data_IF_055119988866
#
_entry.id   IF_055119988866
#
_cell.length_a   1.000
_cell.length_b   1.000
_cell.length_c   1.000
_cell.angle_alpha   90.00
_cell.angle_beta   90.00
_cell.angle_gamma   90.00
#
_symmetry.space_group_name_H-M   'P 1'
#
loop_
_entity.id
_entity.type
_entity.pdbx_description
1 polymer ?
#
# COMPACT_ATOMS: atom_id res chain seq x y z
N UNK A 1 8.76 11.99 -1.34
CA UNK A 1 8.93 11.91 -3.24
C UNK A 1 7.58 12.59 -4.03
N UNK A 2 7.90 12.78 -5.01
CA UNK A 2 6.77 13.25 -5.37
C UNK A 2 6.49 11.75 -6.38
N UNK A 3 4.91 11.11 -6.51
CA UNK A 3 4.92 9.75 -7.03
C UNK A 3 4.42 9.92 -8.90
N UNK A 4 5.46 10.15 -9.47
CA UNK A 4 5.62 10.20 -11.14
C UNK A 4 4.61 11.35 -11.46
N UNK A 5 4.42 12.38 -10.76
CA UNK A 5 4.04 14.02 -11.50
C UNK A 5 2.54 14.03 -10.64
N UNK A 6 1.97 13.08 -10.62
CA UNK A 6 0.62 13.04 -9.58
C UNK A 6 0.41 13.60 -8.18
N UNK A 7 -1.02 14.39 -8.25
CA UNK A 7 -1.02 14.78 -6.34
C UNK A 7 -1.14 13.85 -5.55
N UNK A 8 -0.05 13.99 -4.32
CA UNK A 8 0.26 13.13 -3.46
C UNK A 8 1.89 13.14 -2.53
N UNK A 9 2.18 11.95 -2.27
CA UNK A 9 3.41 11.50 -1.51
C UNK A 9 3.87 10.46 -1.39
N UNK A 10 5.05 10.00 -1.62
CA UNK A 10 5.62 8.90 -1.45
C UNK A 10 6.63 9.04 -0.53
N UNK A 11 7.12 7.72 0.02
CA UNK A 11 8.04 7.82 1.59
C UNK A 11 8.44 6.37 1.28
N UNK A 12 9.74 6.27 1.35
CA UNK A 12 10.73 5.17 2.06
C UNK A 12 10.92 5.42 3.28
N UNK A 13 11.01 3.94 4.04
CA UNK A 13 11.43 3.46 5.64
C UNK A 13 12.13 2.86 5.49
N UNK A 14 13.24 2.51 5.71
CA UNK A 14 14.12 1.49 5.92
C UNK A 14 14.63 1.02 7.23
N UNK A 15 14.93 -0.39 7.67
CA UNK A 15 15.65 -0.20 8.87
C UNK A 15 17.06 0.14 8.39
N UNK A 16 17.68 0.39 10.01
CA UNK A 16 19.11 0.59 9.73
C UNK A 16 20.31 -0.45 8.84
N UNK A 17 20.05 -1.42 9.05
CA UNK A 17 20.48 -2.93 8.21
C UNK A 17 20.06 -2.72 6.77
N UNK A 18 19.42 -2.17 6.55
CA UNK A 18 19.13 -1.59 4.76
C UNK A 18 18.20 -3.59 4.43
N UNK A 19 17.78 -4.69 5.21
CA UNK A 19 17.27 -5.79 5.03
C UNK A 19 15.55 -5.15 5.06
N UNK A 20 14.98 -4.46 5.64
CA UNK A 20 13.45 -4.03 5.40
C UNK A 20 13.55 -2.82 5.33
N UNK A 21 12.31 -2.43 4.11
CA UNK A 21 11.58 -1.38 3.96
C UNK A 21 10.35 -1.23 3.74
N UNK A 22 9.57 -0.35 4.00
CA UNK A 22 8.38 0.36 4.04
C UNK A 22 8.07 1.38 2.62
N UNK A 23 7.64 0.71 1.61
CA UNK A 23 7.54 2.22 0.54
C UNK A 23 5.97 2.73 0.54
N UNK A 24 5.30 3.19 1.12
CA UNK A 24 4.18 4.10 1.33
C UNK A 24 4.08 4.92 0.25
N UNK A 25 2.95 5.11 -0.92
CA UNK A 25 2.77 5.88 -1.43
C UNK A 25 1.08 6.52 -1.66
N UNK A 26 0.94 7.74 -1.32
CA UNK A 26 -0.43 8.09 -1.28
C UNK A 26 -0.79 9.04 -2.73
N UNK A 27 -1.70 8.66 -3.49
CA UNK A 27 -2.21 9.28 -4.19
C UNK A 27 -3.04 9.95 -4.09
N UNK A 28 -3.93 11.00 -4.38
CA UNK A 28 -4.92 12.19 -4.41
C UNK A 28 -5.68 12.06 -5.36
N UNK A 29 -6.98 12.35 -5.45
CA UNK A 29 -7.78 11.91 -6.87
C UNK A 29 -8.69 13.50 -6.53
N UNK A 30 -9.25 13.99 -7.92
CA UNK A 30 -9.93 15.01 -7.92
C UNK A 30 -11.72 14.12 -6.75
N UNK A 31 -11.95 13.16 -7.14
CA UNK A 31 -12.84 12.51 -6.05
C UNK A 31 -12.80 11.59 -5.87
N UNK A 32 -13.99 10.43 -5.08
CA UNK A 32 -13.76 9.54 -4.36
C UNK A 32 -14.37 8.42 -5.69
N UNK A 33 -14.60 8.40 -6.65
CA UNK A 33 -15.05 7.68 -7.96
C UNK A 33 -13.56 6.97 -8.46
N UNK A 34 -13.18 8.29 -8.85
CA UNK A 34 -11.87 8.02 -9.61
C UNK A 34 -11.05 7.34 -8.71
N UNK A 35 -10.46 7.59 -7.30
CA UNK A 35 -9.61 6.45 -6.48
C UNK A 35 -10.44 5.46 -6.47
N UNK A 36 -11.59 5.35 -6.31
CA UNK A 36 -11.99 3.63 -6.44
C UNK A 36 -11.65 3.04 -7.70
N UNK A 37 -11.93 4.04 -8.69
CA UNK A 37 -11.54 3.08 -10.37
C UNK A 37 -10.09 2.93 -10.47
N UNK A 38 -9.17 3.75 -9.72
CA UNK A 38 -7.59 3.01 -9.06
C UNK A 38 -7.41 2.27 -8.41
N UNK A 39 -8.05 1.94 -7.80
CA UNK A 39 -7.84 0.54 -6.97
C UNK A 39 -7.70 -0.25 -7.30
N UNK A 40 -9.46 -0.29 -8.00
CA UNK A 40 -9.32 -1.69 -9.28
C UNK A 40 -8.94 -1.90 -9.76
N UNK A 41 -8.08 -1.23 -10.69
CA UNK A 41 -7.06 -1.19 -11.80
C UNK A 41 -5.77 -1.65 -11.05
N UNK A 42 -5.60 -1.24 -10.25
CA UNK A 42 -4.05 -1.51 -9.19
C UNK A 42 -3.89 -2.55 -8.62
N UNK A 43 -5.46 -2.96 -8.09
CA UNK A 43 -5.63 -4.62 -7.57
C UNK A 43 -5.20 -5.79 -8.54
N UNK A 44 -5.87 -5.32 -9.69
CA UNK A 44 -5.53 -6.43 -10.67
C UNK A 44 -4.22 -6.58 -11.43
N UNK A 45 -3.53 -5.60 -11.09
CA UNK A 45 -2.12 -5.72 -11.45
C UNK A 45 -1.09 -6.18 -10.42
N UNK A 46 -1.36 -5.93 -9.33
CA UNK A 46 -0.67 -6.21 -8.43
C UNK A 46 0.20 -7.58 -8.16
N UNK A 47 0.07 -8.58 -9.29
CA UNK A 47 0.66 -9.55 -9.56
C UNK A 47 1.84 -9.37 -10.04
N UNK A 48 2.01 -8.06 -10.75
CA UNK A 48 3.61 -7.57 -11.09
C UNK A 48 4.39 -7.19 -9.80
N UNK A 49 3.85 -7.34 -8.72
CA UNK A 49 5.29 -6.70 -7.63
C UNK A 49 5.06 -7.62 -6.69
N UNK A 50 4.43 -8.81 -6.35
CA UNK A 50 3.77 -9.67 -5.46
C UNK A 50 3.39 -10.80 -6.30
N UNK A 51 4.07 -12.54 -6.00
CA UNK A 51 3.14 -13.60 -5.79
C UNK A 51 1.88 -14.09 -5.69
N UNK A 52 1.45 -13.64 -4.17
CA UNK A 52 0.41 -13.79 -3.99
C UNK A 52 -0.62 -13.12 -4.56
N UNK A 53 -1.48 -14.11 -4.85
CA UNK A 53 -3.60 -13.21 -4.88
C UNK A 53 -3.70 -12.00 -3.34
N UNK A 54 -4.45 -10.78 -4.16
CA UNK A 54 -5.11 -10.08 -3.08
C UNK A 54 -6.16 -10.71 -2.48
N UNK A 55 -6.23 -10.57 -1.43
CA UNK A 55 -7.51 -11.06 -0.46
C UNK A 55 -8.44 -9.45 -0.14
N UNK A 56 -9.26 -9.28 0.34
CA UNK A 56 -10.15 -7.99 1.44
C UNK A 56 -9.37 -8.51 2.41
N UNK A 57 -9.15 -6.78 3.04
CA UNK A 57 -8.37 -6.70 4.32
C UNK A 57 -9.40 -5.26 4.88
N UNK A 58 -9.93 -5.36 6.30
CA UNK A 58 -10.37 -3.96 6.81
C UNK A 58 -9.84 -3.11 6.71
N UNK A 59 -9.21 -2.24 5.94
CA UNK A 59 -8.67 -1.05 6.26
C UNK A 59 -9.43 0.33 4.82
N UNK A 60 -9.59 1.18 6.12
CA UNK A 60 -10.21 2.02 4.58
C UNK A 60 -11.31 2.11 4.33
N UNK A 61 -11.76 2.87 3.49
CA UNK A 61 -12.96 2.46 2.72
C UNK A 61 -13.05 1.64 1.92
N UNK A 62 -12.05 1.04 1.23
CA UNK A 62 -11.90 -0.59 0.93
C UNK A 62 -10.40 -1.01 0.76
N UNK A 63 -10.22 -2.20 1.01
CA UNK A 63 -8.56 -2.89 1.03
C UNK A 63 -9.00 -4.13 0.69
N UNK A 64 -7.59 -4.64 0.18
CA UNK A 64 -6.83 -5.69 0.00
C UNK A 64 -5.32 -5.52 0.15
N UNK A 65 -4.98 -7.07 0.79
CA UNK A 65 -3.97 -7.22 0.89
C UNK A 65 -3.39 -8.87 -0.07
N UNK A 66 -1.99 -8.99 -0.27
CA UNK A 66 -1.64 -9.85 -1.26
C UNK A 66 0.22 -9.96 -0.19
N UNK A 67 0.44 -11.34 0.06
CA UNK A 67 1.30 -11.85 0.57
C UNK A 67 2.11 -12.84 -0.23
N UNK A 68 3.66 -12.09 -1.00
CA UNK A 68 4.22 -13.47 -1.08
C UNK A 68 5.72 -13.35 -1.33
N UNK A 69 6.31 -13.19 -2.39
CA UNK A 69 7.71 -12.72 -2.83
C UNK A 69 7.11 -11.58 -3.60
N UNK A 70 8.83 -11.20 -4.28
CA UNK A 70 8.50 -10.41 -5.31
C UNK A 70 8.93 -11.48 -6.75
N UNK A 71 8.34 -11.35 -7.44
CA UNK A 71 8.64 -11.88 -9.16
C UNK A 71 9.56 -12.72 -9.24
N UNK A 72 10.68 -12.09 -8.99
CA UNK A 72 12.19 -12.73 -8.77
C UNK A 72 12.59 -13.46 -7.69
N UNK A 73 11.93 -13.37 -6.35
CA UNK A 73 12.13 -14.01 -5.15
C UNK A 73 12.82 -13.47 -4.50
N UNK A 74 13.69 -12.13 -5.32
CA UNK A 74 14.77 -11.51 -4.21
C UNK A 74 14.38 -11.35 -2.51
N UNK A 75 13.13 -11.16 -2.59
CA UNK A 75 12.31 -10.42 -1.45
C UNK A 75 11.06 -11.28 -1.00
N UNK A 76 10.45 -11.19 0.28
CA UNK A 76 9.12 -11.17 0.81
C UNK A 76 8.51 -9.95 0.86
N UNK A 77 7.25 -10.12 0.30
CA UNK A 77 6.74 -8.57 -0.15
C UNK A 77 5.54 -9.51 0.50
N UNK A 78 4.81 -7.84 1.62
CA UNK A 78 3.27 -7.69 1.78
C UNK A 78 3.11 -6.63 1.28
N UNK A 79 2.07 -6.33 0.32
CA UNK A 79 1.01 -5.15 0.01
C UNK A 79 -0.17 -4.73 0.58
N UNK A 80 -0.06 -3.88 0.87
CA UNK A 80 -1.77 -3.04 1.29
C UNK A 80 -1.79 -2.06 0.15
N UNK A 81 -3.12 -2.21 -0.18
CA UNK A 81 -3.60 -1.19 -1.33
C UNK A 81 -5.27 -1.12 -0.61
N UNK A 82 -5.21 0.32 -0.55
CA UNK A 82 -6.34 0.94 0.09
C UNK A 82 -7.30 2.25 -0.16
N UNK A 83 -8.35 2.37 -0.22
CA UNK A 83 -9.26 3.75 -0.74
C UNK A 83 -9.39 4.58 0.96
N UNK A 84 -8.95 5.57 0.86
CA UNK A 84 -9.60 6.30 2.12
C UNK A 84 -10.17 8.56 1.40
N UNK A 85 -11.06 8.04 1.50
CA UNK A 85 -12.13 9.11 0.83
C UNK A 85 -11.14 9.27 -0.66
N UNK A 86 -10.70 10.76 -1.63
CA UNK A 86 -10.47 10.49 -2.61
C UNK A 86 -8.61 10.14 -2.76
N UNK A 87 -7.68 9.37 -1.85
CA UNK A 87 -7.29 9.05 -1.57
C UNK A 87 -6.70 7.30 -1.74
N UNK A 88 -5.45 7.18 -2.43
CA UNK A 88 -5.50 5.85 -2.62
C UNK A 88 -3.76 5.50 -2.19
N UNK A 89 -4.01 4.77 -1.42
CA UNK A 89 -2.59 4.46 -0.36
C UNK A 89 -2.00 3.23 -0.56
N UNK A 90 -1.05 2.50 -1.47
CA UNK A 90 -0.16 1.60 -1.64
C UNK A 90 0.77 1.70 -0.89
N UNK A 91 1.21 0.74 0.10
CA UNK A 91 1.90 0.20 1.46
C UNK A 91 2.73 -1.03 1.04
N UNK A 92 4.18 -1.40 0.67
CA UNK A 92 4.72 -2.04 0.35
C UNK A 92 6.03 -2.57 1.39
N UNK A 93 5.60 -3.73 1.94
CA UNK A 93 6.57 -4.12 3.24
C UNK A 93 7.08 -5.10 2.39
N UNK A 94 8.29 -4.24 2.47
CA UNK A 94 9.71 -5.87 1.50
C UNK A 94 10.51 -5.76 2.39
N UNK A 95 11.23 -7.34 2.86
CA UNK A 95 12.27 -7.90 3.85
C UNK A 95 12.82 -8.78 2.99
N UNK A 96 14.30 -9.18 3.34
CA UNK A 96 14.78 -10.62 3.07
C UNK A 96 13.48 -11.92 2.87
N UNK A 97 13.45 -12.85 1.82
CA UNK A 97 12.68 -13.47 1.52
C UNK A 97 12.67 -14.94 2.58
N UNK A 98 13.09 -14.77 3.58
CA UNK A 98 13.11 -15.45 4.81
C UNK A 98 12.22 -15.06 6.09
N UNK A 99 12.24 -13.51 6.09
CA UNK A 99 12.23 -12.82 7.26
C UNK A 99 10.38 -12.00 6.57
N UNK A 100 9.15 -12.45 6.35
CA UNK A 100 8.70 -11.84 5.95
C UNK A 100 7.56 -11.03 6.69
N UNK A 101 7.48 -9.63 6.61
CA UNK A 101 6.24 -9.22 7.89
C UNK A 101 5.42 -9.90 8.11
N UNK A 102 5.09 -9.97 9.44
CA UNK A 102 3.88 -10.52 10.07
C UNK A 102 2.70 -9.46 9.31
N UNK A 103 1.69 -10.33 8.48
CA UNK A 103 0.56 -9.90 8.07
C UNK A 103 -0.80 -8.61 9.25
N UNK A 104 -0.48 -8.95 10.60
CA UNK A 104 -1.44 -8.32 11.30
C UNK A 104 -0.50 -6.64 11.84
N UNK A 105 0.87 -7.09 11.65
CA UNK A 105 1.64 -5.90 11.94
C UNK A 105 1.72 -4.54 10.53
N UNK A 106 1.31 -5.39 9.51
CA UNK A 106 1.23 -4.30 7.84
C UNK A 106 -0.23 -3.51 8.46
N UNK A 107 -1.25 -4.75 8.72
CA UNK A 107 -2.68 -3.97 8.59
C UNK A 107 -3.05 -2.78 10.07
N UNK A 108 -2.04 -3.40 11.04
CA UNK A 108 -2.22 -2.16 11.87
C UNK A 108 -1.28 -0.71 11.46
N UNK A 109 -0.36 -0.93 10.59
CA UNK A 109 0.45 0.41 9.96
C UNK A 109 -0.62 1.08 8.78
N UNK A 110 -1.04 0.18 7.99
CA UNK A 110 -2.31 0.53 7.54
C UNK A 110 -3.33 1.17 7.78
N UNK A 111 -4.05 1.16 8.69
CA UNK A 111 -4.76 1.18 9.90
C UNK A 111 -4.67 2.91 10.26
N UNK A 112 -3.33 3.22 10.76
CA UNK A 112 -2.79 4.09 11.30
C UNK A 112 -3.02 5.14 10.35
N UNK A 113 -2.39 4.88 9.07
CA UNK A 113 -2.41 5.79 7.97
C UNK A 113 -3.86 6.39 7.00
N UNK A 114 -4.48 5.10 7.18
CA UNK A 114 -6.00 5.43 6.60
C UNK A 114 -6.65 6.18 7.70
N UNK A 115 -6.31 6.40 8.95
CA UNK A 115 -7.20 7.15 10.15
C UNK A 115 -6.09 8.35 10.03
N UNK A 116 -4.70 8.78 10.02
CA UNK A 116 -4.25 10.14 9.61
C UNK A 116 -4.95 10.83 8.07
N UNK A 117 -5.26 9.92 6.98
CA UNK A 117 -6.21 10.49 5.88
C UNK A 117 -7.27 10.93 6.47
N UNK A 118 -7.92 10.22 7.14
CA UNK A 118 -9.43 10.42 7.14
C UNK A 118 -8.86 12.02 8.13
N UNK A 119 -8.63 12.05 9.28
CA UNK A 119 -8.25 12.95 10.03
C UNK A 119 -7.70 14.37 9.56
N UNK A 120 -6.80 14.00 8.38
CA UNK A 120 -6.17 15.51 7.55
C UNK A 120 -6.60 15.70 6.40
N UNK A 121 -7.27 15.01 5.45
CA UNK A 121 -7.49 15.16 3.78
C UNK A 121 -8.92 15.44 4.06
N UNK A 122 -8.86 16.80 3.31
CA UNK A 122 -10.53 17.15 2.88
C UNK A 122 -11.40 16.45 2.24
N UNK A 123 -12.62 16.34 2.78
CA UNK A 123 -13.69 16.18 1.81
C UNK A 123 -13.66 16.46 0.42
N UNK A 124 -13.60 17.77 0.44
CA UNK A 124 -13.49 18.98 -1.06
C UNK A 124 -12.42 18.93 -1.30
#
# INVERSE_FOLDING_TARGET
MNPGGNPGAAQVYSSPEGHRQIIDTILVFPDVAAAESNFQSNSATMNTVVTGAPAPVEVGDQGVMAIGTSPDGSKAVTVLLFTQGKALVSMNFESAPNDPVPPEQAQDIAMQQATLIADNLPEE
#
